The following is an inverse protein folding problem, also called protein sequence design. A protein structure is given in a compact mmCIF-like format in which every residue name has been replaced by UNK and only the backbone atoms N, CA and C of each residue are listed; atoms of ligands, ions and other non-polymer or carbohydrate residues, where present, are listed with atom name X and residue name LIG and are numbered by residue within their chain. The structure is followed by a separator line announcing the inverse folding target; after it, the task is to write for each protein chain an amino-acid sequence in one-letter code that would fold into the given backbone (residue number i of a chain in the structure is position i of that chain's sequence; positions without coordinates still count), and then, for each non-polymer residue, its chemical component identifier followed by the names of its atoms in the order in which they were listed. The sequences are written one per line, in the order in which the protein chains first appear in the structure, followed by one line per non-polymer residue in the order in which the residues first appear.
data_IF_688468635755
#
_entry.id   IF_688468635755
#
_cell.length_a   1.000
_cell.length_b   1.000
_cell.length_c   1.000
_cell.angle_alpha   90.00
_cell.angle_beta   90.00
_cell.angle_gamma   90.00
#
_symmetry.space_group_name_H-M   'P 1'
#
loop_
_entity.id
_entity.type
_entity.pdbx_description
1 polymer ?
#
# COMPACT_ATOMS: atom_id res chain seq x y z
N UNK A 1 -9.90 -16.27 4.22
CA UNK A 1 -10.26 -17.58 3.51
C UNK A 1 -12.04 -17.33 3.07
N UNK A 2 -12.49 -17.34 4.37
CA UNK A 2 -14.60 -17.29 4.05
C UNK A 2 -14.91 -16.24 3.01
N UNK A 3 -14.43 -14.91 3.01
CA UNK A 3 -15.01 -13.91 2.56
C UNK A 3 -14.41 -13.79 0.74
N UNK A 4 -13.42 -14.76 0.44
CA UNK A 4 -12.55 -14.83 -0.86
C UNK A 4 -11.53 -13.13 -0.95
N UNK A 5 -10.99 -12.93 -0.22
CA UNK A 5 -10.47 -12.05 -0.30
C UNK A 5 -9.24 -12.14 -0.45
N UNK A 6 -8.38 -12.15 -1.17
CA UNK A 6 -7.05 -11.85 -1.61
C UNK A 6 -6.06 -11.75 -0.11
N UNK A 7 -5.18 -12.74 -0.36
CA UNK A 7 -4.24 -12.66 1.06
C UNK A 7 -3.07 -12.02 0.53
N UNK A 8 -2.34 -10.81 1.12
CA UNK A 8 -0.91 -10.48 1.00
C UNK A 8 -0.54 -10.43 2.16
N UNK A 9 1.16 -10.19 2.13
CA UNK A 9 2.01 -9.78 3.64
C UNK A 9 2.26 -8.44 3.36
N UNK A 10 2.32 -8.68 4.87
CA UNK A 10 2.48 -7.04 5.30
C UNK A 10 3.36 -6.68 6.15
N UNK A 11 5.09 -6.99 5.45
CA UNK A 11 6.02 -7.59 6.34
C UNK A 11 6.51 -5.58 6.69
N UNK A 12 6.71 -5.22 8.04
CA UNK A 12 7.12 -4.30 8.85
C UNK A 12 8.98 -3.83 9.50
N UNK A 13 9.45 -3.25 9.69
CA UNK A 13 10.63 -3.38 10.73
C UNK A 13 10.08 -4.02 12.46
N UNK A 14 10.80 -4.82 12.89
CA UNK A 14 10.71 -5.47 13.67
C UNK A 14 10.65 -4.26 15.17
N UNK A 15 9.21 -3.38 15.39
CA UNK A 15 8.93 -2.38 16.26
C UNK A 15 7.70 -3.18 16.64
N UNK A 16 7.31 -3.94 17.21
CA UNK A 16 5.86 -3.90 18.36
C UNK A 16 5.34 -3.01 18.75
N UNK A 17 6.21 -2.34 19.93
CA UNK A 17 5.41 -1.28 20.40
C UNK A 17 5.37 0.05 19.91
N UNK A 18 6.20 0.41 18.67
CA UNK A 18 6.04 1.43 17.60
C UNK A 18 4.87 1.08 16.55
N UNK A 19 4.40 0.11 16.58
CA UNK A 19 3.73 -0.97 15.53
C UNK A 19 3.39 -0.87 14.49
N UNK A 20 5.41 -0.77 14.42
CA UNK A 20 6.10 -0.84 13.14
C UNK A 20 6.26 0.89 12.08
N UNK A 21 5.61 1.75 13.28
CA UNK A 21 5.83 3.18 12.41
C UNK A 21 6.75 3.96 12.66
N UNK A 22 7.97 4.26 13.15
CA UNK A 22 9.25 4.28 13.90
C UNK A 22 10.01 4.04 12.55
N UNK A 23 11.06 4.82 11.87
CA UNK A 23 12.27 4.50 11.33
C UNK A 23 13.07 3.61 12.28
N UNK A 24 13.52 2.43 11.33
CA UNK A 24 14.58 1.73 12.49
C UNK A 24 16.07 1.79 11.18
N UNK A 25 17.16 2.03 12.08
CA UNK A 25 18.30 2.08 11.32
C UNK A 25 19.02 0.13 10.99
N UNK A 26 18.39 -0.20 10.56
CA UNK A 26 18.65 -1.44 9.63
C UNK A 26 19.11 -1.91 8.48
N UNK A 27 20.19 -2.69 8.64
CA UNK A 27 21.06 -2.54 7.14
C UNK A 27 20.42 -3.34 6.35
N UNK A 28 20.77 -3.06 5.02
CA UNK A 28 20.06 -3.37 3.67
C UNK A 28 20.20 -5.29 3.89
N UNK A 29 20.40 -6.04 4.39
CA UNK A 29 20.72 -7.03 4.43
C UNK A 29 19.59 -7.76 5.43
N UNK A 30 19.46 -6.89 6.30
CA UNK A 30 18.72 -7.08 7.79
C UNK A 30 17.20 -6.91 7.60
N UNK A 31 16.77 -6.26 6.64
CA UNK A 31 15.86 -5.06 5.41
C UNK A 31 15.07 -6.81 5.08
N UNK A 32 15.88 -7.21 3.81
CA UNK A 32 15.93 -8.50 3.46
C UNK A 32 15.48 -9.77 4.33
N UNK A 33 16.47 -9.68 5.40
CA UNK A 33 15.46 -11.38 6.01
C UNK A 33 14.46 -11.08 6.59
N UNK A 34 14.16 -9.92 7.14
CA UNK A 34 13.13 -9.43 7.90
C UNK A 34 11.81 -9.35 6.57
N UNK A 35 12.12 -9.42 5.53
CA UNK A 35 11.00 -9.40 4.61
C UNK A 35 10.44 -11.11 4.68
N UNK A 36 11.49 -11.74 3.67
CA UNK A 36 11.45 -13.06 3.55
C UNK A 36 10.91 -13.49 4.53
N UNK A 37 11.43 -13.35 5.76
CA UNK A 37 11.06 -14.05 6.97
C UNK A 37 9.52 -13.98 7.57
N UNK A 38 9.33 -12.70 7.46
CA UNK A 38 7.71 -12.29 7.60
C UNK A 38 6.76 -12.92 6.14
N UNK A 39 7.05 -13.30 5.12
CA UNK A 39 6.74 -13.38 3.95
C UNK A 39 6.42 -15.42 3.69
N UNK A 40 7.78 -15.50 4.52
CA UNK A 40 7.46 -17.25 4.84
C UNK A 40 6.56 -17.40 6.11
N UNK A 41 6.67 -16.82 6.78
CA UNK A 41 5.96 -17.11 7.99
C UNK A 41 4.08 -16.93 7.67
N UNK A 42 3.65 -16.15 7.04
CA UNK A 42 1.89 -15.87 6.08
C UNK A 42 2.27 -17.38 5.51
N UNK A 43 3.07 -17.31 4.27
CA UNK A 43 2.77 -18.42 3.12
C UNK A 43 2.61 -19.74 3.92
N UNK A 44 3.15 -19.98 5.28
CA UNK A 44 2.90 -21.28 5.73
C UNK A 44 1.32 -21.52 6.62
N UNK A 45 0.80 -20.18 6.71
CA UNK A 45 -0.81 -20.21 7.27
C UNK A 45 -1.62 -20.45 5.76
N UNK A 46 -1.46 -19.56 4.65
CA UNK A 46 -1.67 -19.81 3.58
C UNK A 46 -2.52 -21.25 2.75
N UNK A 47 -1.09 -21.90 3.00
CA UNK A 47 -0.95 -23.54 2.92
C UNK A 47 -1.40 -23.70 3.64
N UNK A 48 -1.82 -24.17 5.18
CA UNK A 48 -2.46 -24.83 5.89
C UNK A 48 -3.48 -24.78 5.31
N UNK A 49 -4.15 -23.34 4.95
CA UNK A 49 -5.73 -22.93 4.57
C UNK A 49 -6.28 -23.19 3.01
N UNK A 50 -5.13 -23.90 2.41
CA UNK A 50 -5.52 -23.83 1.01
C UNK A 50 -5.67 -21.94 -0.04
N UNK A 51 -4.82 -21.70 0.57
CA UNK A 51 -5.03 -20.43 -0.32
C UNK A 51 -3.66 -20.04 -0.52
N UNK A 52 -3.71 -19.05 -1.76
CA UNK A 52 -2.59 -18.50 -2.24
C UNK A 52 -2.51 -16.94 -1.77
N UNK A 53 -1.12 -16.66 -1.38
CA UNK A 53 0.00 -15.40 -1.24
C UNK A 53 -0.04 -14.69 -2.36
N UNK A 54 -0.95 -13.77 -2.63
CA UNK A 54 -1.26 -13.17 -3.81
C UNK A 54 0.13 -11.74 -3.94
N UNK A 55 0.08 -10.79 -3.10
CA UNK A 55 0.87 -9.56 -3.03
C UNK A 55 1.69 -9.66 -1.45
N UNK A 56 2.54 -8.82 -1.61
CA UNK A 56 3.09 -8.01 -0.48
C UNK A 56 3.56 -6.56 -0.63
N UNK A 57 3.06 -6.03 0.41
CA UNK A 57 2.89 -4.53 0.27
C UNK A 57 3.68 -4.18 2.05
N UNK A 58 4.72 -3.50 2.01
CA UNK A 58 5.89 -2.87 3.24
C UNK A 58 4.58 -2.02 4.22
N UNK A 59 4.68 -2.74 5.40
CA UNK A 59 4.20 -1.83 6.56
C UNK A 59 4.61 -0.31 6.95
N UNK A 60 3.99 0.20 7.31
CA UNK A 60 4.40 1.65 8.14
C UNK A 60 5.50 2.55 7.82
N UNK A 61 6.75 2.12 8.59
CA UNK A 61 7.95 3.31 8.09
C UNK A 61 8.84 2.34 7.36
N UNK A 62 8.57 1.01 7.23
CA UNK A 62 9.51 0.23 6.31
C UNK A 62 8.94 1.05 4.72
N UNK A 63 7.63 0.92 4.51
CA UNK A 63 6.27 1.49 3.59
C UNK A 63 7.29 3.01 3.25
N UNK A 64 7.28 3.89 3.87
CA UNK A 64 7.54 5.42 3.95
C UNK A 64 9.32 5.67 3.64
N UNK A 65 10.31 4.35 4.00
CA UNK A 65 11.37 4.13 4.10
C UNK A 65 11.70 3.58 2.51
N UNK A 66 10.95 2.76 1.98
CA UNK A 66 11.08 2.35 0.43
C UNK A 66 11.18 3.34 -0.82
N UNK A 67 9.37 4.29 -0.55
CA UNK A 67 9.59 4.93 -1.04
C UNK A 67 10.54 6.83 -0.97
N UNK A 68 11.27 6.42 0.13
CA UNK A 68 12.56 7.79 -0.17
C UNK A 68 13.55 7.29 -0.35
N UNK A 69 13.89 6.36 0.13
CA UNK A 69 15.45 5.60 -0.11
C UNK A 69 15.29 4.42 -1.61
N UNK A 70 16.27 4.81 -2.13
CA UNK A 70 16.25 3.33 -3.21
C UNK A 70 16.88 2.35 -2.57
N UNK A 71 18.23 2.54 -1.99
CA UNK A 71 18.37 1.20 -1.17
C UNK A 71 17.90 0.53 -0.51
N UNK A 72 16.95 0.88 0.14
CA UNK A 72 15.82 0.34 1.21
C UNK A 72 14.66 -0.51 0.19
N UNK A 73 14.04 0.24 -0.84
CA UNK A 73 13.19 -0.70 -1.89
C UNK A 73 13.78 -1.48 -2.75
N UNK A 74 14.93 -1.25 -3.13
CA UNK A 74 15.87 -2.54 -3.92
C UNK A 74 16.30 -3.77 -2.88
N UNK A 75 16.18 -3.30 -1.73
CA UNK A 75 16.29 -4.22 -0.73
C UNK A 75 14.69 -5.56 -0.55
N UNK A 76 13.91 -4.38 -0.08
CA UNK A 76 12.54 -5.08 0.01
C UNK A 76 12.12 -5.65 -1.63
N UNK A 77 12.33 -5.26 -2.50
CA UNK A 77 11.96 -5.84 -3.96
C UNK A 77 12.92 -6.84 -4.34
N UNK A 78 14.20 -7.07 -3.76
CA UNK A 78 15.17 -8.17 -3.75
C UNK A 78 15.00 -9.38 -2.96
N UNK A 79 14.16 -9.00 -1.55
CA UNK A 79 13.63 -10.39 -1.02
C UNK A 79 12.44 -10.55 -1.41
N UNK A 80 11.62 -9.68 -2.03
CA UNK A 80 10.37 -10.65 -2.57
C UNK A 80 10.56 -11.34 -3.64
N UNK A 81 11.25 -11.18 -4.76
CA UNK A 81 12.10 -11.42 -5.64
C UNK A 81 12.28 -12.89 -5.40
N UNK A 82 13.38 -13.01 -4.67
CA UNK A 82 14.21 -13.99 -4.00
C UNK A 82 13.14 -14.97 -3.43
N UNK A 83 12.12 -14.64 -2.60
CA UNK A 83 11.02 -15.45 -2.28
C UNK A 83 10.40 -16.08 -3.30
N UNK A 84 9.75 -15.44 -4.19
CA UNK A 84 8.64 -15.73 -4.76
C UNK A 84 8.47 -14.55 -6.15
N UNK A 85 8.90 -15.02 -7.50
CA UNK A 85 8.61 -13.76 -8.35
C UNK A 85 7.48 -13.89 -8.84
N UNK A 86 5.99 -14.86 -8.43
CA UNK A 86 5.27 -14.50 -8.91
C UNK A 86 4.12 -13.15 -8.07
N UNK A 87 4.79 -13.13 -6.95
CA UNK A 87 4.11 -12.24 -5.65
C UNK A 87 4.05 -10.79 -6.75
N UNK A 88 2.81 -10.43 -6.62
CA UNK A 88 2.45 -8.92 -7.05
C UNK A 88 3.14 -8.01 -5.64
N UNK A 89 4.12 -6.85 -6.26
CA UNK A 89 4.45 -5.60 -4.99
C UNK A 89 3.88 -4.74 -5.46
N UNK A 90 3.19 -4.31 -3.69
CA UNK A 90 2.31 -2.92 -3.95
C UNK A 90 2.96 -1.23 -3.49
N UNK A 91 3.51 -0.78 -4.17
CA UNK A 91 4.25 0.45 -4.37
C UNK A 91 3.64 1.80 -4.70
N UNK A 92 3.49 2.73 -4.10
CA UNK A 92 3.55 4.05 -4.04
C UNK A 92 2.71 4.70 -5.50
N UNK A 93 1.50 5.11 -5.96
CA UNK A 93 1.16 5.76 -7.19
C UNK A 93 2.10 7.19 -7.31
N UNK A 94 2.04 7.66 -8.16
CA UNK A 94 2.61 8.72 -8.82
C UNK A 94 3.91 8.93 -8.44
N UNK A 95 4.37 10.46 -8.83
CA UNK A 95 6.07 10.52 -9.31
C UNK A 95 6.52 9.83 -7.83
N UNK A 96 6.38 10.48 -6.88
CA UNK A 96 7.01 9.81 -5.07
C UNK A 96 7.25 8.25 -5.62
N UNK A 97 6.76 7.53 -5.96
CA UNK A 97 6.83 6.21 -5.87
C UNK A 97 7.42 5.71 -6.73
N UNK A 98 8.02 6.48 -7.97
CA UNK A 98 8.28 6.06 -9.34
C UNK A 98 9.41 4.97 -9.53
N UNK A 99 10.93 5.72 -8.83
CA UNK A 99 11.83 4.88 -8.08
C UNK A 99 11.80 3.31 -8.04
N UNK A 100 10.67 2.65 -6.65
CA UNK A 100 9.69 1.87 -5.79
C UNK A 100 9.44 1.03 -6.94
N UNK A 101 8.44 1.29 -7.93
CA UNK A 101 8.09 0.57 -8.99
C UNK A 101 8.87 0.56 -10.18
N UNK A 102 9.35 1.57 -10.52
CA UNK A 102 10.56 1.02 -11.65
C UNK A 102 11.64 -0.20 -11.07
N UNK A 103 12.03 -0.44 -9.71
CA UNK A 103 12.87 -1.64 -9.42
C UNK A 103 12.11 -2.50 -9.05
N UNK A 104 10.95 -2.48 -9.06
CA UNK A 104 9.49 -3.79 -8.97
C UNK A 104 10.03 -4.51 -10.43
N UNK A 105 9.34 -3.42 -11.36
CA UNK A 105 9.54 -3.86 -12.77
C UNK A 105 10.81 -4.27 -13.36
N UNK A 106 11.70 -3.59 -13.40
CA UNK A 106 13.12 -4.01 -13.92
C UNK A 106 13.63 -5.79 -13.31
N UNK A 107 13.34 -5.79 -12.11
CA UNK A 107 13.40 -6.86 -11.51
C UNK A 107 12.32 -8.15 -11.76
N UNK A 108 11.09 -7.94 -12.71
CA UNK A 108 10.77 -8.77 -12.93
C UNK A 108 9.23 -9.27 -12.39
N UNK A 109 9.12 -8.27 -11.02
CA UNK A 109 7.88 -8.32 -10.49
C UNK A 109 6.32 -7.84 -10.92
N UNK A 110 5.57 -8.16 -11.14
CA UNK A 110 3.75 -7.12 -11.20
C UNK A 110 4.21 -6.67 -10.70
N UNK A 111 3.49 -5.37 -10.66
CA UNK A 111 3.64 -3.67 -9.83
C UNK A 111 2.35 -3.22 -9.74
N UNK A 112 1.67 -3.25 -8.43
CA UNK A 112 0.60 -2.29 -8.05
C UNK A 112 0.70 -1.10 -7.89
N UNK A 113 -0.26 -0.23 -8.18
CA UNK A 113 -0.10 1.25 -7.78
C UNK A 113 -0.68 1.19 -6.97
N UNK A 114 -0.66 1.96 -5.42
CA UNK A 114 -1.18 1.88 -4.42
C UNK A 114 -2.22 3.95 -4.27
N UNK A 115 -2.63 4.40 -4.14
CA UNK A 115 -3.41 5.39 -3.27
C UNK A 115 -4.05 5.62 -2.14
N UNK A 116 -3.85 6.31 -1.27
CA UNK A 116 -4.60 6.70 0.28
C UNK A 116 -5.71 7.56 0.47
N UNK A 117 -7.37 7.46 0.01
CA UNK A 117 -8.28 8.12 0.14
C UNK A 117 -8.22 8.88 1.93
N UNK A 118 -7.74 8.44 2.80
CA UNK A 118 -7.90 8.49 4.07
C UNK A 118 -6.60 9.27 4.60
N UNK A 119 -5.82 9.44 3.54
CA UNK A 119 -4.62 10.17 4.05
C UNK A 119 -4.37 11.49 3.08
N UNK A 120 -4.00 12.48 3.66
CA UNK A 120 -3.17 13.68 3.55
C UNK A 120 -2.62 13.07 2.75
N UNK A 121 -1.98 14.47 1.51
CA UNK A 121 -0.50 14.06 0.58
C UNK A 121 -0.09 15.42 0.90
N UNK A 122 1.20 15.58 0.70
CA UNK A 122 2.19 16.73 0.60
C UNK A 122 2.26 17.03 -0.95
N UNK A 123 2.46 18.27 -1.22
CA UNK A 123 2.66 18.65 -2.91
C UNK A 123 3.65 17.79 -3.26
N UNK A 124 4.94 17.30 -2.68
CA UNK A 124 6.37 16.28 -3.67
C UNK A 124 5.08 14.50 -3.84
N UNK A 125 3.89 14.49 -2.96
CA UNK A 125 3.30 13.57 -3.33
C UNK A 125 3.22 12.19 -2.67
N UNK A 126 4.12 12.52 -0.98
CA UNK A 126 4.31 11.54 -0.36
C UNK A 126 3.14 11.70 0.86
N UNK A 127 3.19 11.09 1.66
CA UNK A 127 1.91 11.08 2.55
C UNK A 127 2.67 12.27 4.03
N UNK A 128 1.57 12.69 4.39
CA UNK A 128 1.51 13.99 5.79
C UNK A 128 2.34 12.57 6.87
N UNK A 129 2.84 12.92 7.40
CA UNK A 129 3.45 12.54 8.64
C UNK A 129 2.21 12.20 9.89
N UNK A 130 1.56 11.16 10.35
CA UNK A 130 0.12 10.64 11.01
C UNK A 130 0.85 11.45 12.31
N UNK A 131 1.29 12.10 12.98
CA UNK A 131 1.46 12.87 13.97
C UNK A 131 0.75 14.81 13.34
N UNK A 132 0.63 14.54 12.60
CA UNK A 132 0.30 15.98 12.07
C UNK A 132 -0.86 16.19 11.94
N UNK A 133 -1.66 17.40 12.77
CA UNK A 133 -3.42 17.42 12.16
C UNK A 133 -3.57 17.32 10.94
N UNK A 134 -4.60 16.91 10.42
CA UNK A 134 -5.02 16.27 9.62
C UNK A 134 -4.83 14.99 8.61
N UNK A 135 -3.28 15.07 8.96
CA UNK A 135 -2.88 13.54 8.25
C UNK A 135 -3.83 12.75 7.74
N UNK A 136 -5.05 12.53 9.23
CA UNK A 136 -5.86 11.43 8.15
C UNK A 136 -6.99 11.74 8.40
N UNK A 137 -7.73 11.16 7.40
CA UNK A 137 -8.90 12.12 6.77
C UNK A 137 -10.25 10.92 7.67
N UNK A 138 -11.08 11.52 8.34
CA UNK A 138 -11.84 10.80 9.45
C UNK A 138 -13.35 10.51 8.20
N UNK A 139 -13.62 11.41 7.62
CA UNK A 139 -15.45 11.92 7.45
C UNK A 139 -15.10 11.15 6.17
N UNK A 140 -16.41 10.31 6.00
CA UNK A 140 -16.64 9.18 5.17
C UNK A 140 -17.07 9.78 3.53
N UNK A 141 -17.43 10.98 3.72
CA UNK A 141 -18.04 11.71 2.40
C UNK A 141 -17.01 11.79 2.06
N UNK A 142 -15.87 12.66 2.34
CA UNK A 142 -14.83 13.26 1.97
C UNK A 142 -13.71 12.07 1.92
N UNK A 143 -13.25 11.11 2.14
CA UNK A 143 -12.84 9.94 1.93
C UNK A 143 -13.18 9.40 0.59
N UNK A 144 -14.38 8.89 0.80
CA UNK A 144 -15.19 8.53 -0.73
C UNK A 144 -14.84 9.44 -1.68
N UNK A 145 -15.50 10.62 -1.84
CA UNK A 145 -14.83 11.77 -2.83
C UNK A 145 -13.86 11.71 -3.06
N UNK A 146 -12.52 11.32 -2.28
CA UNK A 146 -11.39 11.28 -2.62
C UNK A 146 -10.83 10.30 -3.70
N UNK A 147 -11.54 8.66 -2.98
CA UNK A 147 -11.12 8.12 -3.51
C UNK A 147 -12.09 8.03 -4.68
N UNK A 148 -13.06 8.26 -5.34
CA UNK A 148 -13.49 8.98 -6.24
C UNK A 148 -12.85 9.34 -7.91
N UNK A 149 -12.32 10.35 -7.18
CA UNK A 149 -11.10 11.34 -7.67
C UNK A 149 -10.16 10.62 -8.27
N UNK A 150 -9.38 9.64 -7.51
CA UNK A 150 -7.99 8.90 -7.41
C UNK A 150 -8.85 7.87 -8.46
N UNK A 151 -10.01 7.44 -8.78
CA UNK A 151 -10.48 5.84 -9.65
C UNK A 151 -10.52 6.78 -10.82
N UNK A 152 -10.99 7.81 -11.16
CA UNK A 152 -11.90 7.75 -12.29
C UNK A 152 -11.17 8.84 -12.97
N UNK A 153 -10.56 9.91 -12.04
CA UNK A 153 -9.73 11.05 -12.50
C UNK A 153 -8.35 11.07 -12.29
N UNK A 154 -7.93 10.03 -12.17
CA UNK A 154 -6.21 9.38 -11.68
C UNK A 154 -5.66 10.84 -11.05
N UNK A 155 -5.73 11.49 -9.85
CA UNK A 155 -5.90 12.86 -9.35
C UNK A 155 -6.00 12.45 -7.55
N UNK A 156 -5.10 12.86 -6.62
CA UNK A 156 -5.08 13.72 -5.63
C UNK A 156 -4.96 15.25 -5.38
N UNK A 157 -5.83 15.88 -4.44
CA UNK A 157 -5.37 17.14 -3.96
C UNK A 157 -4.42 16.84 -2.60
N UNK A 158 -3.35 17.78 -2.56
CA UNK A 158 -2.84 18.11 -1.68
C UNK A 158 -2.63 18.77 -0.59
N UNK A 159 -1.91 18.71 0.86
CA UNK A 159 -2.73 19.91 1.91
C UNK A 159 -2.49 21.25 1.51
N UNK A 160 -1.61 21.76 0.57
CA UNK A 160 -1.78 23.05 0.08
C UNK A 160 -2.71 23.58 -1.24
N UNK A 161 -3.02 21.86 -2.01
CA UNK A 161 -4.29 22.64 -2.58
C UNK A 161 -4.00 22.30 -4.60
N UNK A 162 -2.34 21.45 -4.13
CA UNK A 162 -2.01 21.31 -5.41
C UNK A 162 -2.34 20.03 -6.06
N UNK A 163 -2.66 19.92 -7.38
CA UNK A 163 -3.56 18.58 -8.30
C UNK A 163 -2.45 17.37 -8.27
N UNK A 164 -1.88 16.43 -7.64
CA UNK A 164 -0.69 15.67 -8.17
C UNK A 164 -1.31 14.40 -9.26
N UNK A 165 -0.99 14.26 -9.76
CA UNK A 165 -1.31 13.00 -11.10
C UNK A 165 -0.83 11.50 -10.64
N UNK A 166 -1.60 10.59 -10.17
CA UNK A 166 -1.63 9.13 -10.13
C UNK A 166 -2.50 8.61 -10.68
N UNK A 167 -1.19 6.91 -11.19
CA UNK A 167 -2.08 6.29 -11.86
C UNK A 167 -1.69 5.35 -10.65
N UNK A 168 -3.47 5.10 -10.40
CA UNK A 168 -4.13 4.13 -9.52
C UNK A 168 -4.85 3.01 -9.46
N UNK A 169 -4.19 1.60 -8.90
CA UNK A 169 -4.57 0.25 -9.10
C UNK A 169 -5.19 -0.26 -7.79
N UNK A 170 -5.38 0.46 -6.82
CA UNK A 170 -5.52 0.10 -5.83
C UNK A 170 -5.59 1.09 -4.75
N UNK A 171 -6.76 1.15 -3.72
CA UNK A 171 -7.19 2.19 -2.70
C UNK A 171 -6.91 1.28 -1.10
N UNK A 172 -6.00 1.98 -0.81
CA UNK A 172 -5.91 1.44 1.08
C UNK A 172 -7.09 2.30 1.71
N UNK A 173 -7.44 1.38 2.32
CA UNK A 173 -8.31 1.70 3.42
C UNK A 173 -7.50 1.10 5.02
N UNK A 174 -7.81 2.39 5.54
CA UNK A 174 -7.14 1.77 7.09
C UNK A 174 -8.38 0.93 8.07
N UNK A 175 -7.96 -0.03 9.08
CA UNK A 175 -8.71 -0.55 9.70
C UNK A 175 -8.33 -0.05 11.26
N UNK A 176 -7.82 0.95 11.11
CA UNK A 176 -7.25 1.40 13.01
C UNK A 176 -8.37 2.39 13.64
N UNK A 177 -9.46 2.62 13.08
CA UNK A 177 -9.98 4.00 13.12
C UNK A 177 -11.44 3.20 13.07
N UNK A 178 -12.57 3.73 14.87
CA UNK A 178 -13.82 3.52 15.07
C UNK A 178 -14.59 3.75 13.50
N UNK A 179 -14.28 4.60 12.71
CA UNK A 179 -15.15 4.74 11.33
C UNK A 179 -14.69 3.99 10.02
N UNK A 180 -13.32 3.41 10.54
CA UNK A 180 -13.11 2.50 9.27
C UNK A 180 -14.41 1.88 8.29
N UNK A 181 -15.00 0.99 9.19
CA UNK A 181 -16.29 0.52 8.70
C UNK A 181 -16.98 1.14 7.85
N UNK A 182 -17.67 2.73 8.31
CA UNK A 182 -18.22 3.53 7.17
C UNK A 182 -17.41 4.31 6.37
N UNK A 183 -16.31 4.54 6.56
CA UNK A 183 -15.01 4.65 5.48
C UNK A 183 -15.44 4.02 3.91
N UNK A 184 -14.48 2.75 4.33
CA UNK A 184 -14.79 1.32 3.49
C UNK A 184 -16.09 1.54 2.61
N UNK A 185 -17.07 1.31 3.74
CA UNK A 185 -18.71 1.35 3.42
C UNK A 185 -19.19 2.54 1.93
N UNK A 186 -18.96 3.85 2.83
CA UNK A 186 -19.25 4.75 1.71
C UNK A 186 -17.64 4.75 0.64
N UNK A 187 -16.71 4.65 0.95
CA UNK A 187 -15.60 4.18 -0.57
C UNK A 187 -16.37 3.19 -1.35
N UNK A 188 -17.24 2.41 -1.01
CA UNK A 188 -17.41 0.99 -2.09
C UNK A 188 -18.82 1.63 -2.39
N UNK A 189 -20.16 2.32 -2.27
CA UNK A 189 -21.23 2.74 -2.34
C UNK A 189 -21.18 4.17 -3.44
N UNK A 190 -20.34 4.61 -3.41
CA UNK A 190 -19.60 5.85 -4.20
C UNK A 190 -19.50 5.29 -5.74
N UNK A 191 -18.22 4.47 -5.61
CA UNK A 191 -17.56 3.63 -6.26
C UNK A 191 -18.78 3.24 -7.70
N UNK A 192 -19.35 2.22 -6.57
CA UNK A 192 -20.04 1.52 -7.21
C UNK A 192 -21.30 2.14 -7.85
N UNK A 193 -21.67 3.57 -7.85
CA UNK A 193 -22.98 3.89 -8.04
C UNK A 193 -21.95 5.19 -9.22
N UNK A 194 -20.87 5.11 -9.53
CA UNK A 194 -20.30 5.69 -10.45
C UNK A 194 -19.45 5.09 -11.34
N UNK A 195 -20.20 3.67 -11.23
CA UNK A 195 -19.74 2.23 -12.85
C UNK A 195 -18.30 1.90 -12.41
N UNK A 196 -17.86 2.65 -11.06
CA UNK A 196 -16.35 1.84 -10.91
C UNK A 196 -16.58 0.38 -10.26
N UNK A 197 -16.08 -0.66 -10.95
CA UNK A 197 -15.80 -2.02 -10.69
C UNK A 197 -14.72 -2.27 -9.73
N UNK A 198 -15.24 -2.89 -8.65
CA UNK A 198 -14.62 -3.07 -7.82
C UNK A 198 -14.13 -4.61 -7.81
N UNK A 199 -12.43 -4.85 -8.05
CA UNK A 199 -12.08 -6.14 -8.40
C UNK A 199 -10.74 -6.22 -7.50
N UNK A 200 -10.76 -8.22 -6.91
CA UNK A 200 -9.29 -8.13 -6.78
C UNK A 200 -7.80 -8.36 -7.41
N UNK A 201 -6.41 -7.29 -6.85
CA UNK A 201 -5.64 -7.48 -7.26
C UNK A 201 -5.04 -8.78 -8.10
N UNK A 202 -4.56 -8.65 -9.58
CA UNK A 202 -4.27 -9.38 -10.14
C UNK A 202 -5.39 -10.28 -10.97
N UNK A 203 -6.63 -9.80 -10.96
CA UNK A 203 -7.71 -10.47 -11.62
C UNK A 203 -8.23 -8.94 -12.80
N UNK A 204 -7.43 -8.20 -13.01
CA UNK A 204 -7.63 -7.33 -14.71
C UNK A 204 -7.13 -8.18 -15.48
N UNK A 205 -8.20 -8.40 -16.83
CA UNK A 205 -7.64 -8.86 -17.93
C UNK A 205 -7.37 -7.67 -18.76
#
# INVERSE_FOLDING_TARGET
VDLGVGVGAHPGYPDLLGFGRRYMDCTLEDIQKYVIYQIGALQAFCKVHGVRLKHVKPHGALYTTAYNNESVARAVVQAIVKFDPDLIFVALAGAKGESMRRMGQELGLKVVYEAFPDRAYTPDGSLELRSQPGAVITDPDEVAQRALLMAKDGVVIAVDGTSIPLEVQTLCVHGDTPTSLKLVAKIRETLEANDIKLLPMGENE
#
